data_IF_601940761610
#
_entry.id   IF_601940761610
#
_cell.length_a   1.000
_cell.length_b   1.000
_cell.length_c   1.000
_cell.angle_alpha   90.00
_cell.angle_beta   90.00
_cell.angle_gamma   90.00
#
_symmetry.space_group_name_H-M   'P 1'
#
loop_
_entity.id
_entity.type
_entity.pdbx_description
1 polymer ?
#
# COMPACT_ATOMS: atom_id res chain seq x y z
N UNK A 1 19.71 -3.31 -27.81
CA UNK A 1 19.78 -2.01 -27.27
C UNK A 1 20.52 -1.97 -25.83
N UNK A 2 21.11 -1.31 -25.23
CA UNK A 2 21.62 -1.22 -24.02
C UNK A 2 20.59 -0.79 -23.04
N UNK A 3 20.03 -1.49 -22.26
CA UNK A 3 19.22 -1.19 -21.43
C UNK A 3 19.49 0.17 -20.32
N UNK A 4 18.96 1.57 -20.26
CA UNK A 4 19.62 2.84 -20.12
C UNK A 4 19.24 2.29 -18.40
N UNK A 5 20.47 2.74 -17.91
CA UNK A 5 20.54 3.03 -16.26
C UNK A 5 20.09 3.26 -15.88
N UNK A 6 18.97 3.34 -14.65
CA UNK A 6 18.22 3.98 -14.10
C UNK A 6 18.38 4.69 -12.95
N UNK A 7 18.53 5.63 -12.72
CA UNK A 7 19.43 6.55 -11.63
C UNK A 7 18.50 6.80 -10.30
N UNK A 8 18.84 6.66 -9.72
CA UNK A 8 18.57 6.30 -7.40
C UNK A 8 19.29 7.38 -7.39
N UNK A 9 18.61 8.18 -6.66
CA UNK A 9 19.77 8.71 -5.27
C UNK A 9 18.90 8.47 -3.85
N UNK A 10 20.22 7.88 -3.26
CA UNK A 10 19.70 7.26 -1.72
C UNK A 10 20.62 8.60 -1.19
N UNK A 11 19.32 8.92 0.02
CA UNK A 11 19.53 9.70 1.37
C UNK A 11 19.43 9.03 2.51
N UNK A 12 20.28 9.21 3.50
CA UNK A 12 20.49 8.25 4.37
C UNK A 12 22.45 8.96 5.10
N UNK A 13 21.91 9.24 6.32
CA UNK A 13 23.06 9.82 7.27
C UNK A 13 24.36 8.81 7.67
N UNK A 14 23.51 6.89 7.49
CA UNK A 14 24.31 6.58 7.69
C UNK A 14 25.37 5.73 6.11
N UNK A 15 26.46 6.06 6.66
CA UNK A 15 27.32 5.64 5.06
C UNK A 15 27.55 4.36 4.58
N UNK A 16 27.28 3.18 5.52
CA UNK A 16 27.10 1.95 5.89
C UNK A 16 25.79 1.50 4.72
N UNK A 17 24.23 2.25 5.09
CA UNK A 17 23.77 2.32 4.59
C UNK A 17 23.55 1.88 2.92
N UNK A 18 24.59 3.45 2.50
CA UNK A 18 24.72 3.56 1.06
C UNK A 18 25.68 1.99 0.85
N UNK A 19 26.64 2.05 1.48
CA UNK A 19 27.28 0.79 0.59
C UNK A 19 26.70 -0.52 0.73
N UNK A 20 25.49 -1.10 1.43
CA UNK A 20 24.94 -2.02 1.78
C UNK A 20 23.70 -1.93 0.49
N UNK A 21 22.93 -0.60 0.32
CA UNK A 21 21.81 -0.39 -0.49
C UNK A 21 23.07 -0.71 -2.11
N UNK A 22 23.96 -0.23 -2.33
CA UNK A 22 24.39 -0.82 -3.48
C UNK A 22 25.15 -1.76 -3.98
N UNK A 23 25.52 -2.83 -2.51
CA UNK A 23 25.67 -4.24 -2.85
C UNK A 23 24.54 -4.77 -3.06
N UNK A 24 23.46 -4.15 -2.65
CA UNK A 24 22.01 -5.20 -3.13
C UNK A 24 21.77 -4.85 -4.41
N UNK A 25 21.87 -3.85 -5.11
CA UNK A 25 21.79 -3.15 -6.09
C UNK A 25 22.83 -3.36 -7.26
N UNK A 26 23.87 -4.22 -6.87
CA UNK A 26 24.77 -4.23 -8.08
C UNK A 26 24.47 -5.53 -9.38
N UNK A 27 24.69 -4.91 -10.43
CA UNK A 27 24.67 -5.76 -11.71
C UNK A 27 23.02 -5.52 -11.81
N UNK A 28 22.23 -5.12 -11.44
CA UNK A 28 20.70 -4.31 -11.64
C UNK A 28 20.48 -3.59 -12.11
N UNK A 29 21.31 -3.26 -12.39
CA UNK A 29 20.85 -1.44 -13.90
C UNK A 29 20.86 -0.50 -12.97
N UNK A 30 21.08 -0.30 -11.88
CA UNK A 30 20.72 1.15 -11.46
C UNK A 30 22.08 1.66 -10.90
N UNK A 31 22.18 3.00 -11.08
CA UNK A 31 23.06 4.00 -11.34
C UNK A 31 23.23 4.61 -9.74
N UNK A 32 23.82 5.00 -8.93
CA UNK A 32 23.93 5.62 -7.40
C UNK A 32 24.24 6.40 -7.59
N UNK A 33 23.09 7.54 -6.80
CA UNK A 33 24.12 8.60 -6.49
C UNK A 33 23.67 8.48 -4.91
N UNK A 34 24.26 9.28 -3.84
CA UNK A 34 24.67 9.74 -2.30
C UNK A 34 24.37 11.06 -1.92
N UNK A 35 23.35 11.39 -0.79
CA UNK A 35 23.32 12.48 -0.11
C UNK A 35 23.02 11.97 1.48
N UNK A 36 23.82 12.97 2.35
CA UNK A 36 24.01 12.36 3.77
C UNK A 36 22.64 12.90 4.28
N UNK A 37 22.11 14.08 3.76
CA UNK A 37 20.95 14.98 4.37
C UNK A 37 19.96 15.47 3.25
N UNK A 38 18.82 15.40 4.06
CA UNK A 38 17.58 16.88 2.81
C UNK A 38 18.23 17.48 2.38
N UNK A 39 18.85 18.42 2.71
CA UNK A 39 20.04 19.54 1.68
C UNK A 39 20.89 19.02 0.82
N UNK A 40 21.52 17.87 1.08
CA UNK A 40 22.17 17.56 0.09
C UNK A 40 21.31 17.17 -0.80
N UNK A 41 20.29 16.05 -0.75
CA UNK A 41 19.35 15.25 -1.78
C UNK A 41 19.03 17.00 -2.39
N UNK A 42 18.12 17.97 -2.12
CA UNK A 42 17.83 18.92 -2.87
C UNK A 42 18.96 19.57 -3.50
N UNK A 43 20.21 19.35 -3.33
CA UNK A 43 21.03 20.36 -3.89
C UNK A 43 21.83 19.63 -5.10
N UNK A 44 21.19 18.44 -5.06
CA UNK A 44 21.60 17.44 -6.65
C UNK A 44 20.70 17.29 -7.14
N UNK A 45 19.24 17.19 -6.48
CA UNK A 45 17.94 17.05 -7.46
C UNK A 45 17.88 18.68 -8.73
N UNK A 46 19.02 19.68 -7.92
CA UNK A 46 18.72 20.96 -8.56
C UNK A 46 19.87 20.87 -9.97
N UNK A 47 20.73 19.32 -9.64
CA UNK A 47 21.63 19.55 -10.38
C UNK A 47 21.32 18.63 -11.93
N UNK A 48 20.44 17.57 -11.44
CA UNK A 48 19.81 16.21 -11.83
C UNK A 48 18.39 15.36 -11.70
N UNK A 49 17.90 15.54 -12.48
CA UNK A 49 16.90 14.32 -12.61
C UNK A 49 17.66 12.67 -11.97
N UNK A 50 16.24 12.24 -10.97
CA UNK A 50 16.87 10.79 -10.73
C UNK A 50 15.57 10.96 -11.40
N UNK A 51 15.60 8.90 -11.16
CA UNK A 51 14.41 7.99 -11.89
C UNK A 51 13.48 7.80 -10.68
N UNK A 52 14.19 7.98 -9.68
CA UNK A 52 13.78 7.60 -8.10
C UNK A 52 14.70 8.33 -6.79
N UNK A 53 13.84 8.53 -5.85
CA UNK A 53 14.68 9.06 -4.79
C UNK A 53 14.38 7.74 -3.69
N UNK A 54 15.04 7.68 -2.93
CA UNK A 54 15.08 6.41 -1.68
C UNK A 54 15.54 7.29 -0.70
N UNK A 55 14.87 7.46 0.14
CA UNK A 55 14.96 8.46 1.58
C UNK A 55 14.58 7.81 2.92
N UNK A 56 16.12 7.84 4.19
CA UNK A 56 15.82 7.27 5.42
C UNK A 56 14.50 8.56 5.58
N UNK A 57 14.02 8.40 6.65
CA UNK A 57 13.05 9.43 7.55
C UNK A 57 13.32 10.32 8.61
N UNK A 58 14.34 9.18 9.61
CA UNK A 58 15.31 9.90 10.57
C UNK A 58 16.50 10.31 10.42
N UNK A 59 17.00 11.56 9.90
CA UNK A 59 18.52 12.11 9.62
C UNK A 59 18.11 13.32 10.32
N UNK A 60 19.50 13.55 10.70
CA UNK A 60 19.84 15.01 10.91
C UNK A 60 19.47 16.23 10.11
N UNK A 61 19.27 17.34 10.79
CA UNK A 61 18.49 18.35 9.66
C UNK A 61 17.23 18.74 9.30
N UNK A 62 17.67 18.27 8.11
CA UNK A 62 16.30 17.88 7.28
C UNK A 62 15.96 16.27 7.05
N UNK A 63 14.98 16.08 8.07
CA UNK A 63 14.32 14.47 8.09
C UNK A 63 14.24 14.06 6.70
N UNK A 64 13.57 13.41 6.08
CA UNK A 64 12.93 12.71 5.34
C UNK A 64 11.91 12.92 4.77
N UNK A 65 10.74 13.17 5.73
CA UNK A 65 9.73 13.54 5.71
C UNK A 65 9.14 15.08 5.09
N UNK A 66 10.57 15.79 5.32
CA UNK A 66 10.13 17.67 5.31
C UNK A 66 10.77 17.63 3.68
N UNK A 67 11.67 16.40 3.36
CA UNK A 67 12.44 16.21 1.75
C UNK A 67 11.45 15.88 0.93
N UNK A 68 10.61 15.18 1.47
CA UNK A 68 9.69 14.75 0.66
C UNK A 68 8.50 15.74 0.13
N UNK A 69 8.07 16.71 1.33
CA UNK A 69 7.28 17.52 1.34
C UNK A 69 7.85 18.90 0.25
N UNK A 70 9.16 19.31 0.40
CA UNK A 70 9.48 20.00 -0.40
C UNK A 70 10.14 19.26 -1.83
N UNK A 71 9.96 17.90 -1.95
CA UNK A 71 10.13 16.95 -2.82
C UNK A 71 8.39 17.31 -4.01
N UNK A 72 7.68 16.95 -3.07
CA UNK A 72 6.37 17.04 -4.36
C UNK A 72 6.35 18.46 -4.18
N UNK A 73 6.20 19.60 -3.32
CA UNK A 73 6.16 21.20 -4.13
C UNK A 73 7.15 21.20 -5.43
N UNK A 74 8.18 20.99 -5.41
CA UNK A 74 9.20 21.06 -6.34
C UNK A 74 9.18 19.91 -8.03
N UNK A 75 8.98 19.08 -7.58
CA UNK A 75 9.04 18.00 -8.44
C UNK A 75 7.39 16.68 -8.13
N UNK A 76 6.88 17.29 -8.46
CA UNK A 76 5.61 16.76 -8.36
C UNK A 76 5.46 15.35 -8.82
N UNK A 77 6.41 15.20 -9.98
CA UNK A 77 5.83 13.89 -10.49
C UNK A 77 7.14 12.89 -10.15
N UNK A 78 8.14 13.05 -9.19
CA UNK A 78 9.45 12.33 -8.74
C UNK A 78 8.74 11.24 -8.11
N UNK A 79 9.44 9.66 -8.01
CA UNK A 79 9.24 8.48 -7.55
C UNK A 79 9.73 9.16 -6.17
N UNK A 80 9.16 8.98 -5.31
CA UNK A 80 9.75 8.49 -3.71
C UNK A 80 9.78 7.23 -2.62
N UNK A 81 10.95 6.72 -2.86
CA UNK A 81 10.56 5.59 -1.29
C UNK A 81 11.00 6.03 0.06
N UNK A 82 10.53 5.76 1.29
CA UNK A 82 10.88 6.12 2.16
C UNK A 82 11.16 5.15 2.74
N UNK A 83 12.44 5.00 3.73
CA UNK A 83 12.76 4.11 4.48
C UNK A 83 12.68 4.34 5.89
N UNK A 84 11.91 3.48 6.68
CA UNK A 84 11.73 3.37 8.26
C UNK A 84 11.88 2.42 8.63
N UNK A 85 12.00 3.04 10.19
CA UNK A 85 12.66 1.85 11.19
C UNK A 85 11.13 1.44 11.65
N UNK A 86 10.66 -0.32 11.89
CA UNK A 86 9.91 -0.44 12.02
C UNK A 86 9.15 0.27 13.33
N UNK A 87 7.60 0.40 13.45
CA UNK A 87 6.95 0.70 14.83
C UNK A 87 6.75 2.12 15.04
N UNK A 88 6.56 2.89 13.87
CA UNK A 88 6.07 4.50 13.95
C UNK A 88 4.88 4.70 13.18
N UNK A 89 3.47 4.21 13.28
CA UNK A 89 2.60 4.63 12.22
C UNK A 89 2.00 5.87 11.87
N UNK A 90 2.96 6.77 13.17
CA UNK A 90 2.93 8.49 12.75
C UNK A 90 3.42 8.60 11.24
N UNK A 91 4.88 8.14 11.53
CA UNK A 91 6.21 8.28 10.09
C UNK A 91 5.19 7.81 9.24
N UNK A 92 4.47 6.42 8.89
CA UNK A 92 3.97 5.95 7.44
C UNK A 92 2.53 6.68 7.40
N UNK A 93 1.98 6.97 7.98
CA UNK A 93 0.62 8.27 8.12
C UNK A 93 1.04 9.31 7.62
N UNK A 94 1.95 9.77 7.59
CA UNK A 94 2.91 10.81 7.39
C UNK A 94 3.68 10.93 6.03
N UNK A 95 3.88 9.87 5.87
CA UNK A 95 4.33 9.68 4.22
C UNK A 95 3.05 9.43 2.91
N UNK A 96 2.31 8.84 4.37
CA UNK A 96 1.16 8.58 3.10
C UNK A 96 0.09 10.46 2.67
N UNK A 97 0.44 11.23 3.38
CA UNK A 97 0.15 12.26 3.45
C UNK A 97 0.90 13.13 3.11
N UNK A 98 1.96 13.12 2.86
CA UNK A 98 3.08 13.81 1.87
C UNK A 98 3.67 12.99 0.69
N UNK A 99 2.66 11.98 0.50
CA UNK A 99 2.40 11.32 -1.19
C UNK A 99 3.61 10.39 -1.58
N UNK A 100 4.32 9.99 -0.67
CA UNK A 100 5.36 9.07 -0.78
C UNK A 100 4.75 8.41 -1.87
N UNK A 101 5.62 7.36 -2.67
CA UNK A 101 5.05 6.88 -3.97
C UNK A 101 5.00 4.95 -3.48
N UNK A 102 6.28 5.04 -2.48
CA UNK A 102 6.00 3.69 -1.73
C UNK A 102 6.83 3.78 -0.17
N UNK A 103 7.21 2.81 0.62
CA UNK A 103 7.84 2.82 1.35
C UNK A 103 8.61 1.34 2.04
N UNK A 104 9.67 1.29 2.41
CA UNK A 104 10.50 -0.10 3.15
C UNK A 104 10.53 -0.04 4.66
N UNK A 105 10.18 -0.94 5.09
CA UNK A 105 10.66 -1.12 6.36
C UNK A 105 11.85 -1.42 6.97
N UNK A 106 12.71 -0.78 7.48
CA UNK A 106 14.24 -1.20 7.93
C UNK A 106 13.74 -2.79 9.27
N UNK A 107 14.85 -3.86 9.04
CA UNK A 107 15.98 -4.17 7.95
C UNK A 107 15.06 -4.67 6.93
N UNK A 108 15.30 -4.62 5.48
CA UNK A 108 15.53 -5.22 4.40
C UNK A 108 16.27 -6.04 3.76
N UNK A 109 15.75 -7.13 2.89
CA UNK A 109 16.55 -7.99 2.09
C UNK A 109 16.51 -7.23 0.76
N UNK A 110 17.43 -8.04 -0.52
CA UNK A 110 17.74 -7.79 -1.56
C UNK A 110 16.40 -7.73 -2.66
N UNK A 111 15.83 -8.20 -2.37
CA UNK A 111 14.77 -8.85 -2.98
C UNK A 111 13.34 -8.23 -2.90
N UNK A 112 13.20 -7.94 -1.03
CA UNK A 112 12.33 -6.65 -1.22
C UNK A 112 12.56 -5.36 -1.49
N UNK A 113 13.99 -4.62 -1.64
CA UNK A 113 14.43 -3.41 -1.59
C UNK A 113 13.97 -3.46 -3.56
N UNK A 114 14.58 -4.48 -4.10
CA UNK A 114 14.41 -4.16 -5.73
C UNK A 114 12.59 -4.12 -6.17
N UNK A 115 12.08 -5.59 -5.32
CA UNK A 115 10.63 -5.22 -5.89
C UNK A 115 9.76 -3.79 -5.45
N UNK A 116 10.18 -3.28 -4.35
CA UNK A 116 9.70 -2.17 -3.98
C UNK A 116 10.13 -0.81 -4.90
N UNK A 117 11.18 -0.62 -5.56
CA UNK A 117 12.05 0.30 -6.34
C UNK A 117 11.38 0.05 -7.87
N UNK A 118 11.08 -1.13 -8.38
CA UNK A 118 10.28 -1.47 -9.49
C UNK A 118 8.57 -1.28 -9.06
N UNK A 119 7.97 -1.68 -7.91
CA UNK A 119 7.08 -1.16 -8.25
C UNK A 119 6.52 0.05 -8.02
N UNK A 120 7.75 0.95 -7.08
CA UNK A 120 7.39 2.65 -7.05
C UNK A 120 7.79 3.26 -8.71
N UNK A 121 8.30 2.81 -9.11
CA UNK A 121 8.84 3.40 -10.78
C UNK A 121 6.75 2.82 -11.49
N UNK A 122 6.65 2.05 -11.19
CA UNK A 122 5.52 1.84 -12.09
C UNK A 122 3.95 2.12 -11.54
N UNK A 123 4.12 2.92 -10.54
CA UNK A 123 3.19 4.12 -10.09
C UNK A 123 3.15 5.11 -10.76
N UNK A 124 1.75 5.89 -11.11
CA UNK A 124 1.68 7.08 -11.41
C UNK A 124 1.61 7.68 -10.10
N UNK A 125 2.48 8.72 -10.52
CA UNK A 125 2.79 9.81 -9.11
C UNK A 125 1.77 11.44 -9.79
N UNK A 126 1.65 12.33 -8.84
CA UNK A 126 0.95 13.49 -9.02
C UNK A 126 -0.53 13.37 -8.73
N UNK A 127 -1.23 12.70 -7.93
CA UNK A 127 -2.83 12.79 -7.54
C UNK A 127 -2.96 12.41 -6.16
N UNK A 128 -3.51 13.65 -5.68
CA UNK A 128 -4.09 12.98 -3.90
C UNK A 128 -4.96 11.84 -4.16
N UNK A 129 -4.64 10.74 -4.16
CA UNK A 129 -5.52 9.67 -4.10
C UNK A 129 -6.04 8.69 -2.87
N UNK A 130 -5.17 9.66 -1.84
CA UNK A 130 -5.41 8.83 -0.64
C UNK A 130 -5.07 10.20 0.19
N UNK A 131 -6.30 10.35 0.85
CA UNK A 131 -6.62 11.35 1.84
C UNK A 131 -6.47 10.82 3.03
N UNK A 132 -5.91 11.20 4.04
CA UNK A 132 -5.61 11.44 5.63
C UNK A 132 -6.72 12.32 6.03
N UNK A 133 -7.89 12.07 6.89
CA UNK A 133 -9.26 12.57 7.41
C UNK A 133 -8.85 12.42 8.66
N UNK A 134 -8.54 11.35 9.45
CA UNK A 134 -8.06 11.09 10.97
C UNK A 134 -6.64 10.53 10.89
N UNK A 135 -5.87 10.93 11.95
CA UNK A 135 -4.74 9.50 12.27
C UNK A 135 -4.36 9.64 13.91
N UNK A 136 -5.52 9.50 14.60
CA UNK A 136 -5.58 9.02 16.14
C UNK A 136 -4.85 7.92 16.07
N UNK A 137 -3.95 7.88 17.44
CA UNK A 137 -2.68 6.45 17.02
C UNK A 137 -3.82 5.20 17.24
N UNK A 138 -4.95 4.91 17.67
CA UNK A 138 -5.98 3.90 17.37
C UNK A 138 -6.98 4.01 16.46
N UNK A 139 -7.11 5.28 15.93
CA UNK A 139 -7.84 5.35 15.00
C UNK A 139 -7.73 6.52 13.63
N UNK A 140 -7.53 5.39 12.65
CA UNK A 140 -7.22 6.06 11.15
C UNK A 140 -8.17 5.84 10.56
N UNK A 141 -8.54 7.37 9.83
CA UNK A 141 -9.66 7.43 8.82
C UNK A 141 -9.00 7.99 7.34
N UNK A 142 -8.84 7.30 6.34
CA UNK A 142 -8.63 7.48 5.16
C UNK A 142 -10.31 7.56 4.39
N UNK A 143 -9.68 8.60 3.31
CA UNK A 143 -10.77 8.71 1.76
C UNK A 143 -9.67 8.33 0.40
N UNK A 144 -10.26 7.42 -0.10
CA UNK A 144 -9.29 6.78 -1.34
C UNK A 144 -10.15 6.58 -2.57
N UNK A 145 -9.40 7.15 -3.93
CA UNK A 145 -9.99 7.27 -5.11
C UNK A 145 -10.00 5.66 -5.65
N UNK A 146 -11.10 5.59 -6.08
CA UNK A 146 -11.24 4.33 -6.87
C UNK A 146 -9.98 4.01 -8.27
N UNK A 147 -8.34 3.67 -7.59
CA UNK A 147 -8.25 3.37 -8.25
C UNK A 147 -6.99 2.59 -7.74
N UNK A 148 -6.49 1.32 -9.23
CA UNK A 148 -5.58 0.21 -8.38
C UNK A 148 -4.78 0.54 -7.88
N UNK A 149 -3.96 1.53 -8.30
CA UNK A 149 -2.88 2.13 -7.92
C UNK A 149 -2.30 2.20 -6.48
N UNK A 150 -4.05 2.77 -5.89
CA UNK A 150 -3.98 3.10 -4.36
C UNK A 150 -3.96 1.49 -3.36
N UNK A 151 -4.18 0.22 -3.74
CA UNK A 151 -4.64 -0.77 -3.24
C UNK A 151 -3.47 -1.44 -2.72
N UNK A 152 -2.17 -1.31 -3.39
CA UNK A 152 -1.30 -1.83 -3.16
C UNK A 152 -0.63 -1.10 -2.14
N UNK A 153 -0.50 0.53 -2.43
CA UNK A 153 0.05 1.52 -1.52
C UNK A 153 -0.92 1.38 0.10
N UNK A 154 -1.66 1.07 0.08
CA UNK A 154 -2.63 0.90 1.19
C UNK A 154 -2.17 -0.77 2.02
N UNK A 155 -1.88 -1.89 0.92
CA UNK A 155 -2.36 -2.90 1.57
C UNK A 155 -0.78 -3.01 2.19
N UNK A 156 0.32 -2.28 1.82
CA UNK A 156 1.65 -2.12 2.13
C UNK A 156 1.72 -1.39 3.66
N UNK A 157 0.72 -0.19 3.38
CA UNK A 157 0.86 0.49 4.55
C UNK A 157 -0.24 -0.49 6.00
N UNK A 158 -0.91 -0.89 5.87
CA UNK A 158 -1.87 -1.63 6.53
C UNK A 158 -0.83 -3.12 6.73
N UNK A 159 -0.06 -3.95 6.32
CA UNK A 159 0.98 -4.55 6.76
C UNK A 159 2.30 -4.32 7.39
N UNK A 160 2.21 -2.55 7.75
CA UNK A 160 3.59 -2.02 8.61
C UNK A 160 2.80 -1.32 9.68
N UNK A 161 1.39 -1.08 9.69
CA UNK A 161 0.39 -0.55 11.15
C UNK A 161 1.17 -1.95 12.22
N UNK A 162 1.56 -1.07 13.51
CA UNK A 162 1.59 -1.57 14.39
C UNK A 162 0.56 -2.46 15.01
N UNK A 163 0.50 -3.63 15.43
CA UNK A 163 -0.61 -4.66 15.63
C UNK A 163 0.59 -5.74 16.42
N UNK A 164 0.16 -6.46 17.85
CA UNK A 164 0.34 -7.66 18.10
C UNK A 164 0.23 -8.86 17.54
N UNK A 165 0.04 -8.78 16.41
CA UNK A 165 -0.03 -10.28 15.56
C UNK A 165 1.28 -10.43 15.37
N UNK A 166 1.09 -11.99 14.93
CA UNK A 166 2.60 -12.58 14.49
C UNK A 166 2.60 -12.43 13.37
N UNK A 167 3.42 -12.05 12.44
CA UNK A 167 3.88 -12.32 11.16
C UNK A 167 2.94 -12.79 9.59
N UNK A 168 2.35 -14.36 10.11
CA UNK A 168 1.44 -14.56 8.94
C UNK A 168 0.09 -14.29 9.50
N UNK A 169 -0.72 -14.38 10.89
CA UNK A 169 -1.71 -13.05 10.49
C UNK A 169 -1.37 -11.85 10.20
N UNK A 170 -0.63 -11.32 10.34
CA UNK A 170 -0.65 -10.32 9.82
C UNK A 170 -0.01 -9.51 8.00
N UNK A 171 0.25 -10.82 7.37
CA UNK A 171 0.16 -10.89 5.85
C UNK A 171 -1.13 -11.51 5.51
N UNK A 172 -2.00 -12.23 6.27
CA UNK A 172 -3.52 -12.94 6.15
C UNK A 172 -4.40 -11.61 6.38
N UNK A 173 -3.94 -10.76 7.51
CA UNK A 173 -5.26 -9.54 7.06
C UNK A 173 -4.51 -8.64 6.53
N UNK A 174 -3.60 -8.69 5.87
CA UNK A 174 -3.39 -7.43 4.32
C UNK A 174 -3.67 -8.13 3.66
N UNK A 175 -3.58 -9.23 3.11
CA UNK A 175 -4.39 -9.88 2.28
C UNK A 175 -6.04 -9.99 2.16
N UNK A 176 -6.23 -10.32 3.27
CA UNK A 176 -7.67 -10.06 3.51
C UNK A 176 -8.15 -8.26 3.48
N UNK A 177 -7.96 -7.33 3.68
CA UNK A 177 -8.02 -6.41 3.66
C UNK A 177 -8.10 -5.97 1.82
N UNK A 178 -6.87 -6.17 1.19
CA UNK A 178 -6.46 -6.13 -0.16
C UNK A 178 -7.63 -6.40 -1.26
N UNK A 179 -7.97 -7.71 -0.67
CA UNK A 179 -9.68 -8.37 -1.24
C UNK A 179 -10.63 -7.66 -1.30
N UNK A 180 -11.09 -7.30 0.06
CA UNK A 180 -12.28 -6.29 0.37
C UNK A 180 -12.23 -4.90 0.01
N UNK A 181 -10.78 -4.19 -0.54
CA UNK A 181 -10.41 -2.94 -0.88
C UNK A 181 -10.84 -2.89 -2.57
N UNK A 182 -9.99 -3.74 -2.97
CA UNK A 182 -10.50 -4.14 -4.32
C UNK A 182 -11.62 -4.02 -4.77
N UNK A 183 -12.38 -5.20 -4.21
CA UNK A 183 -13.78 -5.53 -4.43
C UNK A 183 -14.21 -3.43 -4.42
N UNK A 184 -14.25 -3.02 -3.17
CA UNK A 184 -14.78 -1.58 -3.22
C UNK A 184 -14.33 -0.86 -4.27
N UNK A 185 -13.56 -0.71 -4.80
CA UNK A 185 -12.63 0.08 -5.92
C UNK A 185 -13.16 -0.68 -7.32
N UNK A 186 -13.26 -1.94 -7.43
CA UNK A 186 -13.88 -2.66 -8.69
C UNK A 186 -15.08 -2.80 -8.79
N UNK A 187 -15.84 -3.24 -8.03
CA UNK A 187 -17.36 -3.30 -7.98
C UNK A 187 -18.11 -2.05 -7.58
N UNK A 188 -17.73 -1.30 -6.56
CA UNK A 188 -18.64 -0.59 -5.48
C UNK A 188 -18.42 0.78 -6.38
N UNK A 189 -16.80 1.14 -6.45
CA UNK A 189 -16.64 2.46 -7.32
C UNK A 189 -16.68 2.47 -9.15
N UNK A 190 -16.52 1.32 -9.30
CA UNK A 190 -16.29 1.02 -10.67
C UNK A 190 -15.04 1.90 -11.48
N UNK A 191 -13.78 1.06 -10.67
CA UNK A 191 -12.53 2.05 -11.34
C UNK A 191 -12.69 3.37 -11.55
N UNK A 192 -13.76 4.27 -11.09
CA UNK A 192 -13.73 5.58 -11.20
C UNK A 192 -13.24 6.46 -10.56
N UNK A 193 -12.05 7.58 -11.05
CA UNK A 193 -11.11 7.75 -10.00
C UNK A 193 -11.78 9.15 -9.32
N UNK A 194 -12.71 9.44 -9.91
CA UNK A 194 -14.04 10.65 -9.27
C UNK A 194 -14.46 10.47 -7.69
N UNK A 195 -14.72 8.83 -7.73
CA UNK A 195 -15.33 8.32 -6.37
C UNK A 195 -14.35 8.01 -5.40
N UNK A 196 -14.82 7.80 -4.08
CA UNK A 196 -14.25 7.42 -3.12
C UNK A 196 -14.73 6.69 -2.11
N UNK A 197 -14.01 5.45 -1.60
CA UNK A 197 -13.72 4.26 -0.67
C UNK A 197 -13.25 4.98 0.52
N UNK A 198 -14.10 5.07 1.50
CA UNK A 198 -14.04 5.36 2.79
C UNK A 198 -13.23 3.77 3.42
N UNK A 199 -12.76 4.71 4.61
CA UNK A 199 -11.18 3.58 5.33
C UNK A 199 -11.24 3.83 6.65
N UNK A 200 -11.67 2.89 7.85
CA UNK A 200 -11.51 3.31 9.04
C UNK A 200 -10.39 1.70 9.46
N UNK A 201 -9.25 2.48 10.32
CA UNK A 201 -8.53 1.19 11.04
C UNK A 201 -8.58 1.52 12.50
N UNK A 202 -9.10 0.61 13.56
CA UNK A 202 -9.20 1.27 14.95
C UNK A 202 -8.63 0.10 15.45
N UNK A 203 -7.82 0.13 16.77
CA UNK A 203 -7.28 -0.29 17.29
C UNK A 203 -7.83 -0.69 18.62
N UNK A 204 -8.24 -1.61 19.15
CA UNK A 204 -8.60 -1.44 20.69
C UNK A 204 -7.72 -2.27 21.79
N UNK A 205 -7.67 -2.95 22.47
CA UNK A 205 -6.99 -3.64 23.30
C UNK A 205 -7.26 -5.07 22.86
N UNK A 206 -8.03 -5.21 22.39
CA UNK A 206 -8.65 -6.80 22.43
C UNK A 206 -8.70 -6.97 20.78
N UNK A 207 -8.77 -6.29 20.17
CA UNK A 207 -9.15 -6.24 18.66
C UNK A 207 -8.45 -5.53 17.54
N UNK A 208 -8.15 -5.76 15.94
CA UNK A 208 -7.82 -4.56 15.23
C UNK A 208 -9.27 -4.48 14.29
N UNK A 209 -10.16 -3.48 14.21
CA UNK A 209 -10.90 -3.39 13.17
C UNK A 209 -11.03 -2.60 11.83
N UNK A 210 -11.35 -3.00 10.76
CA UNK A 210 -11.09 -2.36 9.52
C UNK A 210 -12.95 -2.23 9.03
N UNK A 211 -13.05 -1.07 8.87
CA UNK A 211 -14.38 -0.39 8.41
C UNK A 211 -14.12 -0.09 7.12
N UNK A 212 -14.40 -0.73 5.43
CA UNK A 212 -14.27 -0.06 4.35
C UNK A 212 -15.97 0.09 3.79
N UNK A 213 -16.37 1.32 3.30
CA UNK A 213 -17.31 1.85 2.30
C UNK A 213 -17.19 2.27 1.15
N UNK A 214 -17.79 1.80 0.05
CA UNK A 214 -17.47 1.66 -1.00
C UNK A 214 -18.92 2.85 -1.41
N UNK A 215 -18.55 3.21 -2.71
CA UNK A 215 -19.47 4.78 -3.00
C UNK A 215 -20.94 3.70 -3.70
N UNK A 216 -20.71 2.63 -3.92
CA UNK A 216 -22.10 1.55 -4.52
C UNK A 216 -22.92 1.69 -3.85
N UNK A 217 -24.18 0.95 -4.93
CA UNK A 217 -25.04 0.62 -4.37
C UNK A 217 -25.53 -0.56 -3.33
N UNK A 218 -24.25 -1.69 -3.29
CA UNK A 218 -23.78 -2.70 -2.95
C UNK A 218 -24.25 -3.78 -3.21
N UNK A 219 -24.39 -5.49 -2.67
CA UNK A 219 -24.43 -6.17 -3.13
C UNK A 219 -25.35 -7.14 -2.19
N UNK A 220 -26.20 -8.30 -2.95
CA UNK A 220 -27.26 -9.20 -1.90
C UNK A 220 -26.39 -10.48 -1.72
N UNK A 221 -25.89 -10.80 -0.57
CA UNK A 221 -25.00 -12.31 -0.81
C UNK A 221 -25.70 -13.22 -1.42
N UNK A 222 -26.96 -13.39 -1.87
CA UNK A 222 -27.75 -14.37 -2.76
C UNK A 222 -27.39 -13.97 -4.32
N UNK A 223 -26.52 -13.29 -4.39
CA UNK A 223 -26.25 -12.73 -6.15
C UNK A 223 -24.73 -12.93 -6.44
N UNK A 224 -24.33 -13.57 -5.54
CA UNK A 224 -22.46 -13.54 -5.85
C UNK A 224 -22.11 -15.23 -6.12
N UNK A 225 -23.16 -16.05 -6.68
CA UNK A 225 -22.90 -17.16 -7.36
C UNK A 225 -21.49 -17.38 -7.97
N UNK A 226 -20.76 -16.35 -8.72
CA UNK A 226 -19.68 -15.92 -9.07
C UNK A 226 -18.24 -16.13 -8.48
N UNK A 227 -18.61 -15.92 -6.93
CA UNK A 227 -17.76 -15.96 -5.58
C UNK A 227 -17.47 -17.40 -4.91
N UNK A 228 -16.69 -17.52 -4.38
CA UNK A 228 -15.98 -18.84 -3.93
C UNK A 228 -16.89 -19.07 -2.90
N UNK A 229 -17.03 -18.52 -2.25
CA UNK A 229 -18.17 -18.34 -1.08
C UNK A 229 -19.42 -19.37 -1.17
N UNK A 230 -19.66 -19.12 -2.40
CA UNK A 230 -21.22 -19.25 -2.86
C UNK A 230 -20.88 -21.22 -3.43
N UNK A 231 -19.88 -21.50 -3.17
CA UNK A 231 -20.01 -22.84 -3.66
C UNK A 231 -20.98 -23.87 -2.56
N UNK A 232 -21.15 -25.07 -3.04
CA UNK A 232 -21.81 -25.92 -2.18
C UNK A 232 -20.59 -27.05 -2.24
N UNK A 233 -20.22 -27.99 -0.80
CA UNK A 233 -19.52 -28.78 -0.87
C UNK A 233 -19.67 -29.89 -2.05
N UNK A 234 -20.76 -30.53 -2.88
CA UNK A 234 -20.81 -31.17 -3.67
C UNK A 234 -20.00 -30.47 -4.89
N UNK A 235 -20.03 -29.36 -4.99
CA UNK A 235 -19.50 -28.72 -6.22
C UNK A 235 -18.74 -26.98 -5.65
N UNK A 236 -17.43 -27.63 -5.57
CA UNK A 236 -16.17 -26.58 -4.85
C UNK A 236 -15.99 -25.32 -5.91
N UNK A 237 -16.38 -26.08 -7.56
CA UNK A 237 -15.44 -25.49 -8.24
C UNK A 237 -16.75 -24.70 -9.39
N UNK A 238 -18.02 -24.74 -8.66
CA UNK A 238 -19.02 -23.81 -9.07
C UNK A 238 -18.79 -22.51 -9.35
N UNK A 239 -18.44 -21.55 -9.13
CA UNK A 239 -18.22 -20.35 -9.01
C UNK A 239 -17.06 -20.01 -10.09
N UNK A 240 -16.25 -21.37 -10.78
CA UNK A 240 -15.26 -20.94 -11.61
C UNK A 240 -15.94 -20.86 -13.11
N UNK A 241 -16.57 -21.86 -13.13
CA UNK A 241 -17.67 -21.87 -14.51
C UNK A 241 -18.74 -21.02 -14.75
N UNK A 242 -19.10 -20.70 -13.89
CA UNK A 242 -20.20 -19.15 -13.44
C UNK A 242 -19.24 -18.48 -14.57
N UNK A 243 -18.27 -18.15 -13.29
CA UNK A 243 -17.27 -16.91 -13.91
C UNK A 243 -16.73 -17.06 -15.89
N UNK A 244 -16.17 -18.38 -16.24
CA UNK A 244 -16.06 -18.51 -17.19
C UNK A 244 -17.55 -17.93 -18.33
N UNK A 245 -18.34 -18.37 -18.41
CA UNK A 245 -19.70 -18.23 -19.07
C UNK A 245 -20.21 -16.95 -18.79
N UNK A 246 -19.32 -16.10 -17.94
CA UNK A 246 -20.16 -14.43 -17.61
C UNK A 246 -18.43 -13.31 -18.30
N UNK A 247 -17.83 -14.45 -18.82
CA UNK A 247 -16.01 -13.75 -18.72
C UNK A 247 -15.77 -12.87 -18.00
N UNK A 248 -15.98 -13.23 -16.82
CA UNK A 248 -15.20 -12.42 -15.67
C UNK A 248 -14.04 -13.05 -15.39
N UNK A 249 -12.88 -11.88 -15.05
CA UNK A 249 -11.47 -12.64 -14.73
C UNK A 249 -11.17 -13.59 -13.86
N UNK A 250 -10.74 -15.17 -13.89
CA UNK A 250 -10.23 -15.82 -12.92
C UNK A 250 -10.19 -15.62 -11.56
N UNK A 251 -11.13 -16.03 -10.91
CA UNK A 251 -10.67 -15.92 -9.33
C UNK A 251 -11.86 -16.01 -8.66
N UNK A 252 -12.20 -14.85 -7.72
CA UNK A 252 -13.54 -15.43 -6.99
C UNK A 252 -13.27 -16.13 -5.48
N UNK A 253 -11.90 -16.54 -4.96
CA UNK A 253 -11.62 -17.14 -3.63
C UNK A 253 -11.51 -15.59 -2.81
N UNK A 254 -11.65 -14.54 -3.07
CA UNK A 254 -10.91 -13.53 -2.53
C UNK A 254 -11.59 -13.38 -0.69
N UNK A 255 -13.36 -13.48 -1.19
CA UNK A 255 -14.33 -13.57 0.28
C UNK A 255 -13.74 -14.68 0.56
N UNK A 256 -13.96 -15.58 0.68
CA UNK A 256 -13.78 -17.15 0.87
C UNK A 256 -11.93 -17.18 2.12
N UNK A 257 -10.92 -16.62 1.43
CA UNK A 257 -10.11 -16.25 1.86
C UNK A 257 -10.08 -15.59 3.12
N UNK A 258 -11.03 -13.91 2.67
CA UNK A 258 -11.47 -12.88 3.66
C UNK A 258 -11.83 -13.56 5.03
N UNK A 259 -12.78 -14.49 4.58
CA UNK A 259 -13.80 -15.12 5.75
C UNK A 259 -12.88 -16.02 6.46
N UNK A 260 -11.78 -16.51 6.05
CA UNK A 260 -10.67 -17.61 6.62
C UNK A 260 -9.94 -16.89 7.26
N UNK A 261 -9.41 -15.85 7.23
CA UNK A 261 -8.30 -14.73 7.74
C UNK A 261 -8.89 -13.79 8.57
N UNK A 262 -10.29 -13.47 9.06
CA UNK A 262 -10.73 -12.74 9.51
C UNK A 262 -11.14 -13.58 10.79
N UNK A 263 -11.27 -13.09 12.32
CA UNK A 263 -12.37 -13.39 13.03
C UNK A 263 -13.88 -13.16 12.72
N UNK A 264 -13.65 -12.18 12.47
CA UNK A 264 -15.49 -12.08 12.00
C UNK A 264 -15.26 -11.26 10.58
N UNK A 265 -16.44 -11.36 10.04
CA UNK A 265 -16.57 -10.37 8.60
C UNK A 265 -17.99 -10.62 8.86
N UNK A 266 -18.41 -8.60 8.93
CA UNK A 266 -20.14 -8.28 8.88
C UNK A 266 -20.16 -7.08 7.76
N UNK A 267 -21.14 -7.36 6.73
CA UNK A 267 -21.18 -6.74 5.83
C UNK A 267 -22.79 -6.12 6.36
N UNK A 268 -23.04 -4.36 5.82
CA UNK A 268 -24.32 -3.40 5.80
C UNK A 268 -25.29 -4.41 4.93
N UNK A 269 -26.74 -4.33 5.65
CA UNK A 269 -27.86 -4.80 5.02
C UNK A 269 -27.42 -4.38 3.70
N UNK A 270 -27.25 -2.88 2.59
CA UNK A 270 -27.10 -2.94 1.77
C UNK A 270 -25.89 -3.58 0.92
N UNK A 271 -24.97 -3.71 2.20
CA UNK A 271 -23.63 -4.66 1.33
C UNK A 271 -22.67 -3.93 0.04
N UNK A 272 -22.76 -2.23 0.64
CA UNK A 272 -21.85 -1.51 0.35
C UNK A 272 -20.64 -1.08 1.47
N UNK A 273 -21.03 -1.98 2.81
CA UNK A 273 -20.07 -1.59 3.72
C UNK A 273 -19.51 -2.48 4.40
N UNK A 274 -18.30 -3.08 4.97
CA UNK A 274 -17.69 -4.10 5.65
C UNK A 274 -16.88 -3.93 6.63
N UNK A 275 -17.37 -4.74 7.96
CA UNK A 275 -16.46 -4.60 9.26
C UNK A 275 -15.31 -5.66 9.05
N UNK A 276 -14.31 -5.78 8.79
CA UNK A 276 -13.17 -6.93 8.97
C UNK A 276 -12.74 -6.91 10.57
N UNK A 277 -12.89 -7.77 11.43
CA UNK A 277 -12.36 -7.82 12.78
C UNK A 277 -11.48 -8.97 12.97
N UNK A 278 -9.93 -8.42 13.65
CA UNK A 278 -9.17 -9.61 13.95
C UNK A 278 -8.87 -9.34 15.20
N UNK A 279 -9.33 -10.45 16.37
CA UNK A 279 -8.68 -10.17 17.83
C UNK A 279 -7.45 -10.38 17.87
N UNK A 280 -7.04 -10.10 19.14
CA UNK A 280 -4.89 -9.69 19.64
C UNK A 280 -5.13 -10.90 21.03
#
# INVERSE_FOLDING_TARGET
>A
MPSSSRTLLVVDDDPSMHELIAAMLAGKGWELDRAANGDQALARLEKRSYDLVLSDILMPGMDGLTLLGHMRQRYPDAHIVVMTVKNTSAHILESLRHQATAYIAKPFDRETLAATLLSALSTKVGQDDIKVVSDKPNWISLEVRCKLDTVERLTQFIRELPSDLNPDEREQIAIAFRELLMNAIEHGGHLDPQKLVAINYIRTARSIVYYIRDPGEGFSMENLSHAAVANTPDDPMHHVEVREQTGTRPGGFGLLLTQSFADELIYSAKGNEVILIKYL
#
